data_IF_761665507840
#
_entry.id   IF_761665507840
#
_cell.length_a   1.000
_cell.length_b   1.000
_cell.length_c   1.000
_cell.angle_alpha   90.00
_cell.angle_beta   90.00
_cell.angle_gamma   90.00
#
_symmetry.space_group_name_H-M   'P 1'
#
loop_
_entity.id
_entity.type
_entity.pdbx_description
1 polymer ?
#
# COMPACT_ATOMS: atom_id res chain seq x y z
N UNK A 1 -0.61 -18.60 21.01
CA UNK A 1 -0.27 -17.53 20.07
C UNK A 1 -1.46 -16.66 19.54
N UNK A 2 -2.00 -16.90 18.40
CA UNK A 2 -2.39 -15.77 17.17
C UNK A 2 -3.37 -14.78 18.36
N UNK A 3 -4.72 -15.66 18.94
CA UNK A 3 -5.90 -15.52 19.65
C UNK A 3 -5.64 -14.26 20.90
N UNK A 4 -4.38 -14.35 21.30
CA UNK A 4 -3.67 -13.24 22.82
C UNK A 4 -3.37 -11.79 22.02
N UNK A 5 -3.36 -12.08 20.67
CA UNK A 5 -2.30 -10.48 20.26
C UNK A 5 -3.75 -10.24 19.05
N UNK A 6 -4.55 -10.63 19.05
CA UNK A 6 -5.82 -9.96 17.89
C UNK A 6 -6.79 -8.63 19.27
N UNK A 7 -6.19 -8.93 20.76
CA UNK A 7 -6.51 -8.11 21.81
C UNK A 7 -5.79 -7.12 22.08
N UNK A 8 -5.22 -7.09 22.09
CA UNK A 8 -4.14 -5.94 22.40
C UNK A 8 -4.60 -4.64 21.40
N UNK A 9 -5.46 -3.87 21.88
CA UNK A 9 -5.64 -2.65 22.35
C UNK A 9 -5.74 -1.91 21.09
N UNK A 10 -5.63 -1.68 19.83
CA UNK A 10 -6.62 -0.71 18.79
C UNK A 10 -7.61 -1.18 18.15
N UNK A 11 -7.64 -2.60 17.52
CA UNK A 11 -8.74 -3.03 16.53
C UNK A 11 -9.80 -3.75 17.53
N UNK A 12 -9.47 -4.18 18.68
CA UNK A 12 -10.66 -4.51 19.77
C UNK A 12 -11.46 -3.90 19.96
N UNK A 13 -11.07 -2.31 20.49
CA UNK A 13 -11.59 -1.10 20.26
C UNK A 13 -12.59 -0.79 19.44
N UNK A 14 -11.94 -0.57 18.62
CA UNK A 14 -12.65 -0.03 17.30
C UNK A 14 -14.16 -1.05 17.02
N UNK A 15 -13.55 -2.24 16.77
CA UNK A 15 -14.80 -3.31 16.99
C UNK A 15 -15.51 -3.45 18.04
N UNK A 16 -15.35 -3.28 19.34
CA UNK A 16 -16.61 -3.01 20.53
C UNK A 16 -16.77 -1.74 20.31
N UNK A 17 -16.25 -0.38 19.58
CA UNK A 17 -17.01 0.19 20.07
C UNK A 17 -18.45 0.16 18.45
N UNK A 18 -18.20 0.25 17.51
CA UNK A 18 -19.31 -0.28 16.52
C UNK A 18 -20.18 -0.91 17.03
N UNK A 19 -19.67 -2.40 17.53
CA UNK A 19 -20.92 -3.03 18.53
C UNK A 19 -21.82 -2.19 19.43
N UNK A 20 -20.80 -1.25 20.36
CA UNK A 20 -21.83 -0.55 21.31
C UNK A 20 -22.16 0.85 20.64
N UNK A 21 -21.88 1.38 19.42
CA UNK A 21 -23.14 1.58 18.83
C UNK A 21 -24.07 1.46 18.29
N UNK A 22 -23.88 -0.15 17.72
CA UNK A 22 -25.02 -0.68 17.05
C UNK A 22 -25.98 -0.85 18.24
N UNK A 23 -25.22 -1.35 19.41
CA UNK A 23 -26.24 -1.45 20.39
C UNK A 23 -26.90 -0.05 21.34
N UNK A 24 -26.19 0.84 20.95
CA UNK A 24 -27.03 2.26 21.44
C UNK A 24 -28.06 2.73 20.54
N UNK A 25 -28.34 2.02 19.45
CA UNK A 25 -29.14 2.89 18.31
C UNK A 25 -29.09 3.80 18.11
N UNK A 26 -27.66 3.91 17.50
CA UNK A 26 -27.38 4.96 16.42
C UNK A 26 -27.70 4.77 15.08
N UNK A 27 -28.88 5.33 14.44
CA UNK A 27 -29.50 5.18 13.10
C UNK A 27 -28.00 4.91 12.12
N UNK A 28 -27.84 3.90 11.28
CA UNK A 28 -26.77 3.92 10.32
C UNK A 28 -27.64 5.00 9.20
N UNK A 29 -26.71 5.92 8.79
CA UNK A 29 -27.31 6.45 7.65
C UNK A 29 -26.05 7.09 6.50
N UNK A 30 -26.74 6.94 5.83
CA UNK A 30 -25.70 7.85 4.19
C UNK A 30 -25.92 9.15 4.06
N UNK A 31 -25.22 10.14 3.94
CA UNK A 31 -25.68 11.74 4.09
C UNK A 31 -24.78 11.91 2.83
N UNK A 32 -25.81 12.39 1.71
CA UNK A 32 -25.19 12.73 0.58
C UNK A 32 -24.08 14.41 0.54
N UNK A 33 -23.55 13.79 -0.38
CA UNK A 33 -22.31 15.11 -0.36
C UNK A 33 -22.02 15.74 -1.94
N UNK A 34 -22.52 17.28 -1.92
CA UNK A 34 -22.26 17.72 -3.30
C UNK A 34 -20.61 17.55 -3.37
N UNK A 35 -19.95 18.48 -4.96
CA UNK A 35 -18.54 17.99 -5.16
C UNK A 35 -18.10 19.64 -4.85
N UNK A 36 -18.52 20.41 -4.29
CA UNK A 36 -18.64 21.45 -3.52
C UNK A 36 -17.72 21.21 -1.68
N UNK A 37 -18.69 19.96 -0.96
CA UNK A 37 -18.65 19.96 0.15
C UNK A 37 -17.13 18.61 -0.05
N UNK A 38 -16.97 18.17 -1.44
CA UNK A 38 -16.04 17.42 -1.23
C UNK A 38 -14.22 17.89 -1.28
N UNK A 39 -15.17 18.99 -2.40
CA UNK A 39 -13.95 20.14 -2.66
C UNK A 39 -13.06 20.60 -1.13
N UNK A 40 -14.27 20.93 -0.43
CA UNK A 40 -14.15 21.84 0.66
C UNK A 40 -13.07 20.93 1.59
N UNK A 41 -13.83 19.39 1.85
CA UNK A 41 -12.89 18.74 2.22
C UNK A 41 -11.07 18.58 1.56
N UNK A 42 -11.24 18.07 1.11
CA UNK A 42 -9.79 17.98 0.30
C UNK A 42 -8.96 19.27 0.61
N UNK A 43 -9.95 20.77 0.84
CA UNK A 43 -8.91 21.60 0.53
C UNK A 43 -8.22 21.73 2.34
N UNK A 44 -9.09 21.10 3.07
CA UNK A 44 -9.23 21.38 4.73
C UNK A 44 -8.07 20.84 4.81
N UNK A 45 -7.89 19.08 4.67
CA UNK A 45 -6.94 17.98 4.73
C UNK A 45 -5.54 18.72 4.29
N UNK A 46 -5.47 19.53 3.62
CA UNK A 46 -4.18 19.77 2.38
C UNK A 46 -3.72 21.23 3.51
N UNK A 47 -4.80 22.39 3.95
CA UNK A 47 -4.05 23.57 4.63
C UNK A 47 -4.19 23.07 6.35
N UNK A 48 -4.15 21.79 6.66
CA UNK A 48 -3.82 21.26 8.31
C UNK A 48 -3.87 19.59 8.01
N UNK A 49 -2.11 19.66 7.47
CA UNK A 49 -1.59 18.11 7.45
C UNK A 49 -1.24 17.75 9.17
N UNK A 50 -2.19 18.47 10.09
CA UNK A 50 -2.40 17.76 11.58
C UNK A 50 -3.72 17.51 12.04
N UNK A 51 -4.71 17.80 11.38
CA UNK A 51 -5.99 17.42 11.77
C UNK A 51 -6.69 16.57 10.90
N UNK A 52 -6.48 15.27 11.77
CA UNK A 52 -7.65 14.03 11.70
C UNK A 52 -9.27 14.81 11.36
N UNK A 53 -9.75 15.09 10.14
CA UNK A 53 -10.60 15.32 9.63
C UNK A 53 -12.32 14.22 10.04
N UNK A 54 -11.87 13.88 11.73
CA UNK A 54 -13.56 13.65 12.16
C UNK A 54 -14.65 14.71 12.53
N UNK A 55 -15.64 14.24 11.83
CA UNK A 55 -16.82 15.43 12.36
C UNK A 55 -17.30 14.73 13.79
N UNK A 56 -18.22 15.73 14.45
CA UNK A 56 -18.57 15.12 15.56
C UNK A 56 -19.19 14.30 15.58
N UNK A 57 -19.41 13.49 14.42
CA UNK A 57 -20.75 12.30 14.62
C UNK A 57 -19.65 10.70 13.25
N UNK A 58 -18.70 11.11 13.15
CA UNK A 58 -17.87 10.16 12.28
C UNK A 58 -16.82 9.49 13.43
N UNK A 59 -16.89 8.24 13.11
CA UNK A 59 -16.09 7.71 13.79
C UNK A 59 -15.28 6.67 12.70
N UNK A 60 -14.08 6.90 11.94
CA UNK A 60 -13.24 5.96 11.53
C UNK A 60 -11.82 5.91 11.91
N UNK A 61 -11.54 5.26 11.55
CA UNK A 61 -9.86 4.70 11.88
C UNK A 61 -8.99 4.82 10.68
N UNK A 62 -8.23 5.38 9.83
CA UNK A 62 -7.61 5.68 8.77
C UNK A 62 -5.83 5.35 9.28
N UNK A 63 -5.12 4.59 9.34
CA UNK A 63 -4.06 4.73 9.72
C UNK A 63 -2.85 5.93 9.00
N UNK A 64 -1.87 5.98 9.11
CA UNK A 64 -0.55 6.99 8.38
C UNK A 64 -0.86 8.59 8.76
N UNK A 65 0.30 9.29 8.25
CA UNK A 65 0.25 10.62 8.58
C UNK A 65 -0.06 11.35 6.97
N UNK A 66 -0.46 10.77 6.55
CA UNK A 66 -0.99 11.90 5.08
C UNK A 66 -2.06 12.00 5.67
N UNK A 67 -2.77 13.61 5.18
CA UNK A 67 -4.01 13.88 5.37
C UNK A 67 -4.76 13.16 4.10
N UNK A 68 -5.80 12.55 4.88
CA UNK A 68 -7.14 11.80 4.23
C UNK A 68 -8.17 11.63 4.85
N UNK A 69 -9.39 11.69 3.90
CA UNK A 69 -10.98 11.17 4.81
C UNK A 69 -11.46 9.86 3.63
N UNK A 70 -12.45 9.28 4.45
CA UNK A 70 -13.35 8.17 3.93
C UNK A 70 -14.43 8.88 3.17
N UNK A 71 -15.27 8.13 2.41
CA UNK A 71 -17.01 8.65 2.01
C UNK A 71 -16.82 6.85 1.68
N UNK A 72 -18.63 6.83 1.48
CA UNK A 72 -19.37 5.57 0.98
C UNK A 72 -19.35 5.86 -0.75
N UNK A 73 -19.38 5.13 -1.78
CA UNK A 73 -19.87 5.12 -3.06
C UNK A 73 -21.23 4.69 -2.83
N UNK A 74 -22.66 5.62 -2.52
CA UNK A 74 -24.01 4.62 -2.03
C UNK A 74 -25.19 5.48 -3.02
N UNK A 75 -26.18 4.62 -3.89
CA UNK A 75 -27.00 4.86 -4.28
C UNK A 75 -26.76 6.14 -5.40
N UNK A 76 -25.34 5.78 -5.96
CA UNK A 76 -24.74 6.51 -7.21
C UNK A 76 -24.39 7.64 -7.02
N UNK A 77 -23.62 8.15 -5.63
CA UNK A 77 -23.32 9.47 -5.15
C UNK A 77 -22.38 9.55 -3.74
N UNK A 78 -21.47 10.49 -3.66
CA UNK A 78 -20.49 10.25 -2.88
C UNK A 78 -21.38 10.95 -0.84
N UNK A 79 -21.02 9.76 -0.35
CA UNK A 79 -22.14 9.78 0.92
C UNK A 79 -20.72 9.99 2.31
N UNK A 80 -21.14 11.03 3.38
CA UNK A 80 -20.51 10.87 4.18
C UNK A 80 -20.87 9.57 4.92
N UNK A 81 -20.69 9.07 5.88
CA UNK A 81 -21.14 7.80 7.21
C UNK A 81 -21.62 8.29 7.92
N UNK A 82 -22.76 7.95 8.53
CA UNK A 82 -23.09 8.12 10.10
C UNK A 82 -23.20 7.01 10.76
N UNK A 83 -23.48 7.23 12.09
CA UNK A 83 -23.33 5.87 12.89
C UNK A 83 -22.46 4.87 12.72
N UNK A 84 -22.61 3.45 12.23
CA UNK A 84 -22.14 2.52 12.10
C UNK A 84 -21.63 1.96 10.11
N UNK A 85 -22.26 2.96 9.37
CA UNK A 85 -22.38 2.89 8.55
C UNK A 85 -20.86 2.87 7.76
N UNK A 86 -20.55 1.48 6.79
CA UNK A 86 -19.21 1.55 6.24
C UNK A 86 -19.00 2.78 5.41
N UNK A 87 -17.85 2.94 5.15
CA UNK A 87 -16.97 3.43 4.19
C UNK A 87 -16.78 2.89 3.17
N UNK A 88 -16.57 3.15 1.57
CA UNK A 88 -16.10 2.21 0.85
C UNK A 88 -15.09 2.75 0.52
N UNK A 89 -14.30 4.24 0.14
CA UNK A 89 -13.72 4.95 -0.73
C UNK A 89 -12.57 5.78 0.66
N UNK A 90 -11.18 5.73 0.08
CA UNK A 90 -10.62 6.95 0.96
C UNK A 90 -10.03 7.75 -0.09
N UNK A 91 -9.98 8.83 0.26
CA UNK A 91 -9.76 10.18 -0.52
C UNK A 91 -8.35 10.30 -0.06
N UNK A 92 -7.66 11.18 -0.72
CA UNK A 92 -6.15 11.88 -0.53
C UNK A 92 -5.95 12.63 -2.25
N UNK A 93 -5.41 13.32 -1.24
CA UNK A 93 -5.21 14.58 -1.93
C UNK A 93 -3.56 15.37 -2.42
N UNK A 94 -2.77 13.76 -1.74
CA UNK A 94 -1.34 14.25 -1.91
C UNK A 94 -0.96 14.36 -0.78
N UNK A 95 0.95 14.87 -0.75
CA UNK A 95 1.51 15.39 0.52
C UNK A 95 2.39 16.50 0.43
N UNK A 96 2.09 17.35 1.23
CA UNK A 96 2.89 19.36 1.14
C UNK A 96 3.85 18.89 0.65
N UNK A 97 4.53 19.86 -0.70
CA UNK A 97 5.84 20.04 -0.94
C UNK A 97 6.53 18.66 -1.73
N UNK A 98 5.39 17.80 -1.94
CA UNK A 98 5.46 17.16 -3.58
C UNK A 98 4.81 17.27 -4.45
N UNK A 99 4.96 18.12 -5.58
CA UNK A 99 4.09 18.49 -6.74
C UNK A 99 3.68 17.21 -7.39
N UNK A 100 1.72 16.59 -7.37
CA UNK A 100 1.69 15.54 -8.08
C UNK A 100 1.58 13.97 -7.47
N UNK A 101 1.77 14.67 -5.94
CA UNK A 101 1.71 12.95 -5.57
C UNK A 101 0.79 12.48 -5.43
N UNK A 102 0.03 12.93 -5.11
CA UNK A 102 -1.79 11.86 -5.26
C UNK A 102 -1.35 10.95 -7.07
N UNK A 103 -1.14 12.28 -7.93
CA UNK A 103 -1.03 11.29 -9.33
C UNK A 103 0.12 10.48 -9.54
N UNK A 104 1.20 10.59 -8.97
CA UNK A 104 2.43 9.90 -8.79
C UNK A 104 1.88 8.61 -8.27
N UNK A 105 0.95 8.30 -6.86
CA UNK A 105 0.42 7.19 -6.21
C UNK A 105 -0.80 6.35 -7.33
N UNK A 106 -1.68 7.11 -7.89
CA UNK A 106 -2.09 7.09 -9.00
C UNK A 106 -1.75 6.33 -9.73
N UNK A 107 -0.43 7.01 -10.46
CA UNK A 107 0.02 6.04 -12.04
C UNK A 107 1.25 4.77 -11.30
N UNK A 108 1.56 4.69 -9.91
CA UNK A 108 2.21 4.03 -9.41
C UNK A 108 1.67 2.25 -9.10
N UNK A 109 -0.19 2.84 -8.87
CA UNK A 109 -0.70 1.69 -8.54
C UNK A 109 -1.54 1.33 -9.80
N UNK A 110 -1.77 1.86 -10.78
CA UNK A 110 -2.38 1.84 -12.12
C UNK A 110 -0.85 0.93 -12.76
N UNK A 111 0.24 0.73 -12.71
CA UNK A 111 1.59 0.49 -13.34
C UNK A 111 1.49 -0.98 -12.50
N UNK A 112 1.37 -1.03 -11.18
CA UNK A 112 1.43 -2.02 -10.66
C UNK A 112 0.27 -3.51 -11.18
N UNK A 113 -0.69 -2.50 -11.14
CA UNK A 113 -2.17 -3.84 -11.81
C UNK A 113 -1.82 -3.93 -13.07
N UNK A 114 -1.11 -3.25 -13.92
CA UNK A 114 -0.54 -3.58 -15.44
C UNK A 114 0.36 -4.57 -15.37
N UNK A 115 1.01 -4.66 -14.61
CA UNK A 115 2.28 -5.75 -14.57
C UNK A 115 1.86 -6.89 -13.45
N UNK A 116 0.37 -7.05 -13.64
CA UNK A 116 -0.02 -8.46 -12.62
C UNK A 116 -0.28 -8.00 -11.24
N UNK A 117 0.21 -7.34 -10.70
CA UNK A 117 0.26 -7.74 -8.84
C UNK A 117 -1.29 -7.14 -8.72
N UNK A 118 -1.79 -7.98 -7.98
CA UNK A 118 -3.17 -7.32 -7.58
C UNK A 118 -2.86 -6.28 -6.48
N UNK A 119 -3.81 -4.86 -6.96
CA UNK A 119 -3.86 -3.68 -6.55
C UNK A 119 -4.97 -3.42 -5.94
N UNK A 120 -5.06 -2.47 -4.62
CA UNK A 120 -6.33 -1.91 -4.81
C UNK A 120 -7.14 -1.07 -6.34
N UNK A 121 -7.92 -0.98 -5.92
CA UNK A 121 -9.10 -0.28 -7.15
C UNK A 121 -8.29 1.51 -7.08
N UNK A 122 -8.09 2.22 -8.27
CA UNK A 122 -7.57 3.51 -7.98
C UNK A 122 -8.37 4.62 -9.24
N UNK A 123 -9.21 5.72 -8.63
CA UNK A 123 -9.54 6.43 -9.65
C UNK A 123 -8.85 7.70 -9.15
N UNK A 124 -9.01 8.74 -10.09
CA UNK A 124 -8.23 10.04 -9.93
C UNK A 124 -9.48 11.03 -10.49
N UNK A 125 -10.18 11.95 -9.37
CA UNK A 125 -11.51 12.95 -9.38
C UNK A 125 -11.20 14.26 -9.46
N UNK A 126 -11.68 15.23 -10.20
CA UNK A 126 -11.22 16.30 -9.59
C UNK A 126 -12.82 17.01 -9.44
N UNK A 127 -12.63 17.70 -8.03
CA UNK A 127 -14.04 17.59 -7.56
C UNK A 127 -14.04 19.58 -7.17
N UNK A 128 -14.85 20.29 -8.28
CA UNK A 128 -14.17 21.78 -8.16
C UNK A 128 -12.52 22.15 -9.15
N UNK A 129 -11.55 22.70 -8.21
CA UNK A 129 -10.36 22.66 -8.67
C UNK A 129 -9.50 21.70 -7.69
N UNK A 130 -10.13 21.04 -6.68
CA UNK A 130 -9.19 20.01 -6.05
C UNK A 130 -9.48 18.50 -6.56
N UNK A 131 -8.10 18.08 -6.94
CA UNK A 131 -8.00 16.77 -7.29
C UNK A 131 -7.58 15.41 -6.55
N UNK A 132 -7.75 14.47 -6.21
CA UNK A 132 -7.61 13.35 -5.38
C UNK A 132 -7.84 12.29 -5.94
N UNK A 133 -6.74 11.36 -5.27
CA UNK A 133 -6.79 10.03 -5.65
C UNK A 133 -8.00 9.42 -4.73
N UNK A 134 -8.52 8.33 -5.13
CA UNK A 134 -9.52 7.82 -4.37
C UNK A 134 -9.42 6.55 -4.65
N UNK A 135 -9.24 5.44 -3.73
CA UNK A 135 -8.75 4.59 -3.25
C UNK A 135 -9.86 3.56 -2.97
N UNK A 136 -10.53 2.60 -3.16
CA UNK A 136 -11.58 1.54 -3.00
C UNK A 136 -11.11 0.72 -2.16
N UNK A 137 -11.60 0.63 -0.67
CA UNK A 137 -11.06 -0.02 0.20
C UNK A 137 -11.56 -1.67 -0.41
N UNK A 138 -10.44 -2.35 0.17
CA UNK A 138 -10.39 -4.06 -0.86
C UNK A 138 -10.68 -5.00 0.74
N UNK A 139 -10.97 -3.86 1.90
CA UNK A 139 -11.39 -4.38 3.13
C UNK A 139 -12.77 -4.81 3.09
N UNK A 140 -13.36 -4.45 2.23
CA UNK A 140 -15.05 -3.94 2.21
C UNK A 140 -15.48 -5.18 1.38
N UNK A 141 -16.59 -5.96 1.51
CA UNK A 141 -17.24 -6.91 0.68
C UNK A 141 -18.24 -6.70 0.82
N UNK A 142 -18.54 -6.87 -0.21
CA UNK A 142 -21.00 -6.56 -0.57
C UNK A 142 -21.12 -8.28 -0.39
N UNK A 143 -22.20 -7.98 0.47
CA UNK A 143 -22.76 -10.02 0.99
C UNK A 143 -24.17 -10.03 -0.17
N UNK A 144 -24.39 -11.53 -0.03
CA UNK A 144 -25.19 -11.88 -0.98
C UNK A 144 -26.92 -10.92 -0.65
N UNK A 145 -26.50 -10.27 0.18
CA UNK A 145 -27.92 -9.33 0.94
C UNK A 145 -27.99 -7.86 0.41
N UNK A 146 -26.52 -7.78 0.01
CA UNK A 146 -26.11 -6.18 -0.67
C UNK A 146 -25.64 -5.31 0.64
N UNK A 147 -25.44 -6.06 1.66
CA UNK A 147 -24.79 -5.41 2.89
C UNK A 147 -23.55 -5.34 2.60
N UNK A 148 -22.63 -3.96 3.23
CA UNK A 148 -21.19 -4.12 3.24
C UNK A 148 -20.50 -4.77 4.13
N UNK A 149 -20.30 -5.76 4.17
CA UNK A 149 -19.43 -6.32 5.33
C UNK A 149 -17.66 -5.67 5.36
N UNK A 150 -17.43 -5.63 6.79
CA UNK A 150 -15.93 -5.38 7.00
C UNK A 150 -15.32 -6.31 6.94
N UNK A 151 -14.11 -7.23 6.40
CA UNK A 151 -13.12 -7.74 6.33
C UNK A 151 -12.01 -7.11 7.18
N UNK A 152 -11.40 -8.12 8.16
CA UNK A 152 -10.42 -8.11 9.64
C UNK A 152 -8.97 -7.95 8.42
N UNK A 153 -8.16 -6.33 9.03
CA UNK A 153 -6.89 -6.35 8.53
C UNK A 153 -6.42 -6.17 9.59
N UNK A 154 -4.81 -6.27 9.26
CA UNK A 154 -3.72 -5.92 10.25
C UNK A 154 -2.67 -5.85 9.52
N UNK A 155 -2.08 -4.46 9.74
CA UNK A 155 -0.69 -4.37 8.64
C UNK A 155 0.18 -5.12 9.49
N UNK A 156 1.36 -5.21 8.74
CA UNK A 156 2.53 -5.74 8.97
C UNK A 156 3.63 -5.45 10.61
N UNK A 157 3.23 -3.99 11.08
CA UNK A 157 3.19 -3.44 12.43
C UNK A 157 2.56 -3.71 13.23
N UNK A 158 0.53 -3.95 12.93
CA UNK A 158 0.60 -4.77 13.64
C UNK A 158 0.28 -6.44 13.85
N UNK A 159 0.75 -6.70 13.01
CA UNK A 159 1.10 -8.25 12.69
C UNK A 159 2.20 -8.89 13.43
N UNK A 160 3.30 -7.91 13.50
CA UNK A 160 4.87 -8.09 14.32
C UNK A 160 4.55 -7.93 15.51
N UNK A 161 3.27 -6.96 16.29
CA UNK A 161 3.55 -6.45 17.54
C UNK A 161 4.64 -5.09 17.66
N UNK A 162 4.57 -4.56 16.34
CA UNK A 162 5.67 -3.32 16.50
C UNK A 162 4.71 -1.94 16.73
N UNK A 163 5.12 -1.36 17.31
CA UNK A 163 4.87 0.47 17.12
C UNK A 163 4.75 1.33 16.13
N UNK A 164 3.62 1.81 15.80
CA UNK A 164 4.16 2.46 14.51
C UNK A 164 4.39 3.55 14.57
N UNK A 165 5.41 4.09 15.30
CA UNK A 165 6.49 4.86 15.18
C UNK A 165 7.76 4.32 14.51
N UNK A 166 8.15 2.94 14.76
CA UNK A 166 8.84 2.01 14.61
C UNK A 166 8.59 1.50 13.19
N UNK A 167 7.91 1.76 12.36
CA UNK A 167 7.38 1.46 10.99
C UNK A 167 8.78 1.15 9.76
N UNK A 168 9.61 1.82 10.25
CA UNK A 168 11.06 1.81 9.46
C UNK A 168 12.37 0.77 9.61
N UNK A 169 13.06 0.15 9.16
CA UNK A 169 13.94 -1.04 9.81
C UNK A 169 14.81 -0.48 10.25
N UNK A 170 15.53 1.02 9.65
CA UNK A 170 15.98 2.26 9.99
C UNK A 170 15.77 2.89 11.55
N UNK A 171 14.72 2.69 11.88
CA UNK A 171 13.88 3.02 13.55
C UNK A 171 13.53 1.72 13.81
N UNK A 172 14.48 0.90 13.48
CA UNK A 172 14.18 -0.44 14.75
C UNK A 172 12.99 -1.22 14.50
N UNK A 173 12.44 -1.06 13.06
CA UNK A 173 11.26 -1.75 13.07
C UNK A 173 11.41 -3.38 11.91
N UNK A 174 10.35 -3.50 11.17
CA UNK A 174 10.28 -4.88 10.89
C UNK A 174 11.57 -4.78 9.19
N UNK A 175 12.08 -5.93 9.54
CA UNK A 175 12.99 -6.39 7.98
C UNK A 175 12.09 -7.35 6.81
N UNK A 176 12.46 -7.26 5.83
CA UNK A 176 11.92 -7.95 5.08
C UNK A 176 11.73 -9.93 5.19
N UNK A 177 12.94 -9.99 6.23
CA UNK A 177 12.71 -11.63 6.77
C UNK A 177 11.58 -11.77 8.21
N UNK A 178 11.49 -10.49 8.91
CA UNK A 178 10.45 -10.56 9.75
C UNK A 178 9.05 -10.82 9.36
N UNK A 179 8.65 -10.20 7.85
CA UNK A 179 7.23 -10.69 6.92
C UNK A 179 7.20 -11.62 6.60
N UNK A 180 8.62 -12.37 5.92
CA UNK A 180 8.89 -13.51 5.24
C UNK A 180 8.57 -14.88 6.39
N UNK A 181 8.79 -14.59 7.66
CA UNK A 181 8.90 -15.71 8.89
C UNK A 181 7.51 -15.30 9.41
N UNK A 182 6.67 -14.38 9.34
CA UNK A 182 5.63 -14.15 9.52
C UNK A 182 4.57 -15.15 8.35
N UNK A 183 5.16 -14.70 7.40
CA UNK A 183 3.80 -15.46 6.50
C UNK A 183 3.88 -16.72 5.81
N UNK A 184 4.75 -17.44 6.03
CA UNK A 184 5.19 -19.13 6.30
C UNK A 184 4.37 -19.28 7.14
N UNK A 185 3.85 -18.69 8.42
CA UNK A 185 2.71 -19.23 9.21
C UNK A 185 1.50 -19.10 9.06
N UNK A 186 0.88 -18.80 7.73
CA UNK A 186 -0.18 -18.57 7.32
C UNK A 186 -0.53 -19.42 6.26
N UNK A 187 -1.50 -19.16 6.04
CA UNK A 187 -2.21 -20.11 5.07
C UNK A 187 -3.46 -19.22 3.73
N UNK A 188 -2.96 -19.26 2.62
CA UNK A 188 -2.25 -20.18 1.74
C UNK A 188 -0.63 -19.53 1.59
N UNK A 189 0.37 -20.02 2.30
CA UNK A 189 1.71 -19.24 2.57
C UNK A 189 2.50 -18.71 1.55
N UNK A 190 2.13 -20.06 0.61
CA UNK A 190 2.90 -19.56 -1.12
C UNK A 190 2.52 -18.68 -1.93
N UNK A 191 1.23 -18.28 -1.94
CA UNK A 191 1.00 -17.21 -2.51
C UNK A 191 0.84 -16.08 -2.15
N UNK A 192 1.21 -15.77 -0.82
CA UNK A 192 1.43 -14.68 0.11
C UNK A 192 2.93 -14.50 -0.20
N UNK A 193 3.88 -15.37 0.17
CA UNK A 193 4.77 -15.50 -0.14
C UNK A 193 5.69 -14.76 -2.04
N UNK A 194 4.93 -15.10 -2.67
CA UNK A 194 5.26 -15.16 -4.12
C UNK A 194 4.18 -13.51 -3.61
N UNK A 195 3.35 -13.40 -3.68
CA UNK A 195 2.78 -11.93 -3.87
C UNK A 195 3.53 -10.58 -3.12
N UNK A 196 4.24 -11.12 -1.98
CA UNK A 196 5.12 -10.03 -1.03
C UNK A 196 6.34 -9.99 -1.90
N UNK A 197 7.02 -11.12 -2.24
CA UNK A 197 8.52 -10.95 -3.48
C UNK A 197 7.88 -9.64 -4.57
N UNK A 198 6.64 -10.26 -5.28
CA UNK A 198 6.79 -8.90 -6.45
C UNK A 198 5.83 -7.40 -6.10
N UNK A 199 5.53 -7.57 -4.63
CA UNK A 199 5.26 -6.15 -4.24
C UNK A 199 6.25 -5.41 -3.88
N UNK A 200 7.77 -6.35 -3.42
CA UNK A 200 8.55 -5.59 -2.84
C UNK A 200 9.61 -5.20 -3.92
N UNK A 201 9.98 -6.00 -4.67
CA UNK A 201 10.31 -6.49 -5.99
C UNK A 201 10.00 -4.96 -7.01
N UNK A 202 8.88 -4.58 -7.22
CA UNK A 202 8.04 -3.76 -7.64
C UNK A 202 7.94 -2.22 -7.14
N UNK A 203 8.06 -2.08 -5.76
CA UNK A 203 8.70 -1.21 -5.06
C UNK A 203 10.20 -0.59 -5.14
N UNK A 204 11.01 -1.79 -5.30
CA UNK A 204 12.49 -1.33 -5.58
C UNK A 204 12.94 -0.66 -6.59
N UNK A 205 12.27 -1.11 -7.67
CA UNK A 205 11.79 -1.08 -9.25
C UNK A 205 11.38 0.46 -9.45
N UNK A 206 10.30 1.11 -9.35
CA UNK A 206 9.83 2.24 -8.81
C UNK A 206 10.48 3.60 -7.91
N UNK A 207 11.43 2.79 -7.24
CA UNK A 207 11.99 3.59 -5.78
C UNK A 207 11.37 4.14 -4.78
N UNK A 208 9.84 3.26 -4.47
CA UNK A 208 9.32 3.97 -3.63
C UNK A 208 10.17 3.60 -2.27
N UNK A 209 10.35 4.94 -1.59
CA UNK A 209 10.70 5.28 -0.35
C UNK A 209 10.09 4.95 1.15
N UNK A 210 8.56 4.88 0.96
CA UNK A 210 7.54 4.91 1.87
C UNK A 210 6.89 3.32 1.90
N UNK A 211 7.55 2.63 1.33
CA UNK A 211 7.00 1.14 1.08
C UNK A 211 7.32 0.59 2.38
N UNK A 212 7.06 0.85 3.51
CA UNK A 212 7.58 0.06 4.96
C UNK A 212 6.45 -0.93 5.37
N UNK A 213 6.90 -1.42 6.52
CA UNK A 213 5.84 -2.79 6.95
C UNK A 213 4.48 -2.22 7.43
N UNK A 214 4.12 -0.90 7.38
CA UNK A 214 2.58 -0.69 7.73
C UNK A 214 1.59 -0.83 6.39
N UNK A 215 2.64 -0.57 4.87
CA UNK A 215 1.98 -0.70 3.71
C UNK A 215 1.99 -2.02 3.22
N UNK A 216 2.08 -3.13 4.10
CA UNK A 216 1.71 -4.21 3.52
C UNK A 216 1.07 -4.53 4.83
N UNK A 217 -0.51 -5.47 4.57
CA UNK A 217 -1.38 -6.33 5.25
C UNK A 217 -1.74 -7.52 5.08
N UNK A 218 -2.43 -7.91 6.09
CA UNK A 218 -2.90 -9.20 6.10
C UNK A 218 -4.44 -9.37 6.21
N UNK A 219 -5.36 -9.79 5.14
CA UNK A 219 -6.54 -9.83 5.47
C UNK A 219 -6.86 -11.53 6.25
N UNK A 220 -7.71 -11.30 7.66
CA UNK A 220 -7.25 -11.83 8.53
C UNK A 220 -8.94 -12.93 8.49
N UNK A 221 -8.40 -14.22 8.26
CA UNK A 221 -9.47 -15.51 8.10
C UNK A 221 -9.95 -16.16 9.33
N UNK A 222 -10.24 -17.65 9.93
CA UNK A 222 -10.50 -18.18 10.85
C UNK A 222 -9.00 -19.07 10.87
N UNK A 223 -8.19 -18.86 12.36
CA UNK A 223 -7.36 -19.57 12.66
C UNK A 223 -6.48 -19.35 11.76
N UNK A 224 -5.35 -19.59 10.92
CA UNK A 224 -4.32 -19.49 10.65
C UNK A 224 -4.34 -18.93 8.90
N UNK A 225 -5.26 -18.92 8.44
CA UNK A 225 -6.39 -18.43 7.10
C UNK A 225 -6.10 -16.91 7.00
N UNK A 226 -4.98 -16.31 6.60
CA UNK A 226 -4.54 -15.17 6.11
C UNK A 226 -4.39 -14.80 4.67
N UNK A 227 -4.53 -13.84 4.12
CA UNK A 227 -4.38 -13.49 2.17
C UNK A 227 -3.44 -11.88 2.99
N UNK A 228 -2.35 -12.10 1.93
CA UNK A 228 -1.75 -10.71 1.63
C UNK A 228 -2.93 -10.15 1.27
N UNK A 229 -3.04 -8.74 1.62
CA UNK A 229 -3.92 -8.12 0.84
C UNK A 229 -3.47 -7.08 -0.17
N UNK A 230 -3.81 -7.06 -1.51
CA UNK A 230 -4.28 -6.03 -1.98
C UNK A 230 -2.85 -4.80 -2.15
N UNK A 231 -1.86 -4.47 -2.72
CA UNK A 231 -0.91 -3.45 -2.86
C UNK A 231 -1.74 -2.24 -2.87
N UNK A 232 -1.29 -1.16 -2.07
CA UNK A 232 -1.68 0.18 -1.71
C UNK A 232 -1.08 0.99 -0.92
N UNK A 233 -1.14 2.51 -1.52
CA UNK A 233 -0.28 3.65 -0.87
C UNK A 233 1.34 3.49 -1.27
N UNK A 234 1.01 3.58 -2.46
CA UNK A 234 2.58 3.35 -3.47
C UNK A 234 3.13 4.40 -4.45
N UNK A 235 3.99 5.00 -4.11
CA UNK A 235 4.19 6.13 -4.85
C UNK A 235 5.74 6.23 -5.19
N UNK A 236 6.69 6.66 -6.62
CA UNK A 236 8.01 6.46 -6.86
C UNK A 236 8.68 8.03 -6.22
N UNK A 237 9.53 7.78 -5.50
CA UNK A 237 10.31 9.06 -5.09
C UNK A 237 11.30 9.49 -6.06
N UNK A 238 11.34 8.53 -7.30
CA UNK A 238 12.38 8.49 -8.47
C UNK A 238 11.75 9.78 -9.58
N UNK A 239 10.29 10.86 -8.70
CA UNK A 239 9.73 11.54 -9.71
C UNK A 239 10.19 13.18 -8.94
N UNK A 240 11.15 12.91 -7.58
CA UNK A 240 11.53 14.05 -7.19
C UNK A 240 12.87 13.96 -7.29
N UNK A 241 13.43 14.89 -7.16
CA UNK A 241 15.40 15.33 -7.99
C UNK A 241 15.75 15.32 -6.21
N UNK A 242 14.95 16.09 -5.47
CA UNK A 242 15.40 15.73 -3.72
C UNK A 242 15.99 14.54 -3.60
N UNK A 243 14.22 13.08 -3.92
CA UNK A 243 14.95 12.21 -3.36
C UNK A 243 15.69 11.05 -4.50
N UNK A 244 15.79 11.16 -5.12
CA UNK A 244 16.57 10.29 -6.17
C UNK A 244 17.80 10.25 -6.08
N UNK A 245 18.78 10.64 -5.20
CA UNK A 245 19.81 10.41 -4.50
C UNK A 245 19.87 10.05 -3.37
N UNK A 246 18.89 9.73 -2.58
CA UNK A 246 18.52 9.96 -0.83
C UNK A 246 17.52 8.75 -1.00
N UNK A 247 17.13 8.17 -1.77
CA UNK A 247 16.08 7.62 -2.14
C UNK A 247 16.65 6.18 -1.84
N UNK A 248 15.82 5.50 -0.70
CA UNK A 248 16.46 4.09 0.13
C UNK A 248 14.76 2.83 0.09
N UNK A 249 15.59 2.14 0.35
CA UNK A 249 13.76 0.89 1.06
C UNK A 249 13.48 1.75 1.97
N UNK A 250 12.51 1.36 2.52
CA UNK A 250 11.84 1.87 3.74
C UNK A 250 12.34 0.60 4.91
N UNK A 251 12.30 -0.77 4.04
CA UNK A 251 12.34 -1.85 4.54
C UNK A 251 13.79 -2.60 4.11
N UNK A 252 15.05 -3.15 5.22
CA UNK A 252 15.70 -3.81 4.81
C UNK A 252 15.39 -5.26 4.06
N UNK A 253 16.64 -5.69 3.00
CA UNK A 253 16.07 -6.75 2.86
C UNK A 253 16.86 -7.62 3.48
N UNK A 254 16.70 -9.05 3.19
CA UNK A 254 17.21 -9.91 4.84
C UNK A 254 16.75 -9.05 6.10
N UNK A 255 17.33 -10.05 6.82
CA UNK A 255 17.52 -9.69 8.70
C UNK A 255 18.75 -8.77 8.96
N UNK A 256 19.07 -8.04 8.01
CA UNK A 256 20.43 -7.06 8.30
C UNK A 256 19.76 -5.41 8.28
N UNK A 257 19.89 -4.42 9.87
CA UNK A 257 19.52 -3.39 9.74
C UNK A 257 20.46 -2.59 8.99
N UNK A 258 20.55 -2.89 7.77
CA UNK A 258 20.67 -2.01 6.44
C UNK A 258 19.68 -1.99 5.28
N UNK A 259 19.19 -0.51 5.18
CA UNK A 259 18.33 -0.06 4.19
C UNK A 259 19.42 0.45 3.37
N UNK A 260 19.47 -0.31 1.96
CA UNK A 260 19.85 -0.18 1.01
C UNK A 260 19.14 -0.56 -0.43
N UNK A 261 20.09 -0.01 -1.42
CA UNK A 261 18.85 -0.39 -2.92
C UNK A 261 19.18 -2.29 -3.21
N UNK A 262 17.82 -2.06 -4.02
CA UNK A 262 17.79 -3.95 -4.73
C UNK A 262 18.75 -3.89 -5.71
N UNK A 263 20.16 -5.13 -5.11
CA UNK A 263 20.88 -5.31 -6.27
C UNK A 263 21.19 -7.03 -6.01
N UNK A 264 22.20 -7.53 -6.76
CA UNK A 264 22.20 -9.06 -6.44
C UNK A 264 22.15 -9.76 -5.08
N UNK A 265 23.25 -9.35 -4.60
CA UNK A 265 23.33 -9.26 -3.19
C UNK A 265 21.70 -9.20 -2.04
N UNK A 266 21.23 -8.44 -2.46
CA UNK A 266 19.81 -8.37 -1.97
C UNK A 266 19.20 -9.32 -1.91
N UNK A 267 18.91 -9.73 -3.34
CA UNK A 267 18.10 -11.05 -3.67
C UNK A 267 18.19 -11.97 -3.45
N UNK A 268 19.53 -12.37 -3.05
CA UNK A 268 20.10 -13.59 -2.38
C UNK A 268 19.90 -13.62 -0.94
N UNK A 269 20.51 -12.27 -0.57
CA UNK A 269 19.58 -11.62 1.01
C UNK A 269 17.98 -12.57 1.13
N UNK A 270 17.25 -11.89 0.43
CA UNK A 270 15.77 -12.06 0.44
C UNK A 270 15.78 -13.33 0.24
N UNK A 271 16.28 -14.62 -0.42
CA UNK A 271 16.09 -15.73 -0.49
C UNK A 271 16.45 -16.95 0.53
N UNK A 272 16.68 -15.89 1.97
CA UNK A 272 17.05 -16.76 3.09
C UNK A 272 18.27 -17.04 3.08
N UNK A 273 19.36 -16.51 2.28
CA UNK A 273 20.85 -17.54 2.34
C UNK A 273 21.45 -17.01 3.72
N UNK A 274 22.10 -18.25 4.06
CA UNK A 274 22.15 -18.32 5.83
C UNK A 274 21.63 -18.65 6.50
N UNK A 275 20.05 -18.83 5.91
CA UNK A 275 18.96 -19.18 6.77
C UNK A 275 18.40 -20.32 6.31
N UNK A 276 18.67 -21.93 6.58
CA UNK A 276 18.22 -22.71 5.98
C UNK A 276 17.00 -23.06 6.29
N UNK A 277 15.98 -22.42 7.05
CA UNK A 277 15.06 -23.18 7.63
C UNK A 277 13.78 -22.20 6.40
N UNK A 278 14.28 -21.03 7.05
CA UNK A 278 13.81 -19.65 5.56
C UNK A 278 14.43 -20.17 3.96
N UNK A 279 15.30 -20.43 3.59
CA UNK A 279 15.37 -21.13 2.60
C UNK A 279 14.93 -22.18 1.80
N UNK A 280 14.49 -23.03 2.40
CA UNK A 280 13.51 -24.00 2.65
C UNK A 280 12.04 -24.05 1.98
N UNK A 281 11.80 -23.11 3.00
CA UNK A 281 10.44 -22.67 2.95
C UNK A 281 10.19 -21.64 1.57
N UNK A 282 11.01 -21.05 0.90
CA UNK A 282 11.00 -20.04 -0.06
C UNK A 282 11.09 -20.73 -1.15
N UNK A 283 11.95 -21.74 -1.22
CA UNK A 283 12.21 -22.54 -2.46
C UNK A 283 10.61 -23.46 -2.48
N UNK A 284 10.23 -24.31 -1.23
CA UNK A 284 9.25 -24.71 -1.27
C UNK A 284 7.85 -24.04 -2.24
N UNK A 285 7.85 -22.88 -1.78
CA UNK A 285 6.67 -21.64 -2.72
C UNK A 285 7.13 -21.18 -3.78
N UNK A 286 8.35 -21.80 -4.32
CA UNK A 286 8.88 -21.52 -5.78
C UNK A 286 9.76 -20.14 -5.98
N UNK A 287 9.96 -19.92 -4.61
CA UNK A 287 10.87 -18.72 -4.48
C UNK A 287 12.61 -19.20 -4.08
N UNK A 288 12.97 -19.93 -5.56
CA UNK A 288 14.37 -19.88 -6.03
C UNK A 288 15.39 -18.67 -5.87
N UNK A 289 16.39 -18.59 -6.09
CA UNK A 289 17.13 -17.44 -5.97
C UNK A 289 17.03 -17.33 -7.96
N UNK A 290 17.48 -18.02 -8.26
CA UNK A 290 16.97 -17.90 -9.87
C UNK A 290 15.55 -17.44 -10.08
N UNK A 291 14.47 -18.32 -9.59
CA UNK A 291 13.11 -17.02 -9.71
C UNK A 291 12.72 -15.43 -9.18
N UNK A 292 13.52 -15.34 -8.25
CA UNK A 292 13.75 -13.88 -7.92
C UNK A 292 14.77 -13.37 -8.62
N UNK A 293 15.65 -13.41 -9.29
CA UNK A 293 16.52 -12.58 -10.57
C UNK A 293 15.53 -12.44 -11.63
N UNK A 294 15.19 -13.84 -12.09
CA UNK A 294 13.79 -13.81 -13.10
C UNK A 294 12.70 -12.91 -12.87
N UNK A 295 11.93 -12.84 -11.93
CA UNK A 295 11.15 -12.34 -11.46
C UNK A 295 11.57 -10.40 -11.30
N UNK A 296 12.74 -9.98 -11.22
CA UNK A 296 13.05 -8.72 -11.02
C UNK A 296 13.53 -8.04 -12.07
N UNK A 297 13.98 -8.58 -13.46
CA UNK A 297 14.39 -8.57 -14.84
C UNK A 297 13.11 -8.15 -15.37
N UNK A 298 12.45 -9.37 -15.08
CA UNK A 298 10.61 -9.15 -15.79
C UNK A 298 10.02 -7.95 -15.28
N UNK A 299 10.40 -7.43 -13.95
CA UNK A 299 9.41 -6.51 -13.22
C UNK A 299 10.31 -5.17 -14.25
N UNK A 300 11.73 -5.08 -14.66
CA UNK A 300 12.61 -4.27 -14.98
C UNK A 300 12.22 -3.92 -16.12
N UNK A 301 12.22 -4.99 -16.77
CA UNK A 301 11.52 -4.76 -18.59
C UNK A 301 9.98 -4.29 -18.60
N UNK A 302 9.17 -4.77 -17.77
CA UNK A 302 7.69 -4.46 -18.00
C UNK A 302 7.30 -3.28 -17.38
N UNK A 303 7.27 -2.70 -16.41
CA UNK A 303 7.27 -1.69 -15.69
C UNK A 303 7.38 -0.43 -16.42
N UNK A 304 8.48 -0.18 -16.81
CA UNK A 304 8.56 1.24 -17.58
C UNK A 304 7.82 1.53 -18.86
N UNK A 305 7.41 0.11 -19.85
CA UNK A 305 6.52 0.02 -20.28
C UNK A 305 5.10 0.29 -19.72
N UNK A 306 4.76 -0.53 -19.22
CA UNK A 306 2.96 -0.13 -18.61
C UNK A 306 3.67 1.11 -17.89
N UNK A 307 4.28 1.34 -17.52
CA UNK A 307 4.12 3.09 -16.93
C UNK A 307 3.53 4.35 -17.70
N UNK A 308 4.71 3.81 -18.69
CA UNK A 308 4.03 5.13 -20.17
C UNK A 308 2.41 4.98 -20.77
N UNK A 309 2.29 3.86 -21.15
CA UNK A 309 0.68 3.40 -21.14
C UNK A 309 -0.21 3.86 -20.52
N UNK A 310 -0.12 3.62 -19.06
CA UNK A 310 -0.67 3.99 -18.40
C UNK A 310 -0.86 5.75 -18.13
N UNK A 311 0.47 6.53 -18.39
CA UNK A 311 0.88 7.80 -18.54
C UNK A 311 -0.11 8.72 -19.76
N UNK A 312 -0.37 7.40 -21.47
CA UNK A 312 -1.10 7.66 -22.38
C UNK A 312 -2.59 7.39 -22.15
N UNK A 313 -2.58 6.62 -21.50
CA UNK A 313 -4.37 6.59 -21.53
C UNK A 313 -4.66 7.50 -20.57
N UNK A 314 -4.11 8.32 -19.44
CA UNK A 314 -4.42 9.04 -18.65
C UNK A 314 -4.11 10.45 -18.84
N UNK A 315 -3.68 10.74 -20.01
CA UNK A 315 -2.55 12.25 -20.40
C UNK A 315 -3.28 13.27 -20.06
N UNK A 316 -4.67 13.42 -20.03
CA UNK A 316 -5.89 14.51 -19.85
C UNK A 316 -5.76 14.81 -18.42
N UNK A 317 -5.32 14.17 -17.63
CA UNK A 317 -5.04 14.18 -16.28
C UNK A 317 -4.66 15.72 -15.86
N UNK A 318 -5.16 16.47 -14.87
CA UNK A 318 -4.34 17.59 -14.61
C UNK A 318 -3.27 17.41 -14.06
N UNK A 319 -1.64 17.16 -14.70
CA UNK A 319 -0.09 17.87 -13.97
C UNK A 319 -0.03 16.01 -14.79
N UNK A 320 -0.45 15.43 -15.43
CA UNK A 320 0.43 14.13 -15.76
C UNK A 320 1.30 14.53 -17.65
N UNK A 321 1.40 15.64 -17.60
CA UNK A 321 2.64 15.81 -18.69
C UNK A 321 3.48 16.48 -17.75
N UNK A 322 3.30 16.89 -16.68
CA UNK A 322 4.86 17.51 -15.62
C UNK A 322 5.39 16.41 -15.11
N UNK A 323 4.42 15.48 -14.67
CA UNK A 323 4.74 14.40 -14.02
C UNK A 323 5.35 13.37 -15.23
N UNK A 324 5.04 13.18 -15.60
CA UNK A 324 5.52 12.00 -16.89
C UNK A 324 7.25 12.93 -17.16
N UNK A 325 7.35 14.13 -17.63
CA UNK A 325 8.96 14.37 -17.67
C UNK A 325 9.83 14.56 -16.02
N UNK A 326 9.48 14.21 -14.67
CA UNK A 326 9.67 13.83 -14.02
C UNK A 326 10.03 12.89 -13.41
N UNK A 327 9.06 11.71 -13.86
CA UNK A 327 9.11 10.51 -13.56
C UNK A 327 9.62 9.08 -13.88
N UNK A 328 9.29 9.47 -15.53
CA UNK A 328 9.33 8.31 -16.52
C UNK A 328 11.14 7.79 -16.70
N UNK A 329 11.43 9.15 -16.83
CA UNK A 329 12.97 9.41 -17.67
C UNK A 329 14.00 7.96 -16.09
N UNK A 330 13.92 8.74 -14.87
CA UNK A 330 14.15 8.11 -13.70
C UNK A 330 13.37 6.75 -13.61
N UNK A 331 12.54 6.32 -13.73
CA UNK A 331 12.35 4.85 -13.62
C UNK A 331 12.57 4.13 -14.43
N UNK A 332 12.80 4.07 -16.01
CA UNK A 332 13.51 4.00 -16.88
C UNK A 332 15.15 3.76 -16.56
N UNK A 333 15.58 4.17 -16.12
CA UNK A 333 17.18 4.73 -15.69
C UNK A 333 17.31 3.40 -14.50
N UNK A 334 16.46 3.69 -13.30
CA UNK A 334 16.63 2.65 -12.51
C UNK A 334 16.25 1.33 -13.00
N UNK A 335 15.42 1.11 -13.92
CA UNK A 335 15.16 -0.10 -14.61
C UNK A 335 16.60 -0.47 -14.90
N UNK A 336 17.01 -0.16 -16.12
CA UNK A 336 18.10 -0.28 -16.88
C UNK A 336 19.28 -0.84 -15.55
N UNK A 337 19.85 0.06 -14.76
CA UNK A 337 20.64 -0.76 -14.00
C UNK A 337 20.57 -1.42 -12.89
N UNK A 338 19.32 -1.77 -12.53
CA UNK A 338 18.67 -3.25 -12.14
C UNK A 338 18.99 -4.30 -12.97
N UNK A 339 18.76 -4.12 -14.64
CA UNK A 339 19.02 -5.10 -15.43
C UNK A 339 20.70 -5.28 -15.62
N UNK A 340 21.55 -4.55 -15.65
CA UNK A 340 23.06 -4.40 -15.53
C UNK A 340 23.40 -5.27 -15.07
N UNK A 341 23.25 -4.60 -13.47
CA UNK A 341 23.70 -5.41 -11.98
C UNK A 341 23.51 -6.65 -12.07
N UNK A 342 22.04 -7.25 -12.13
CA UNK A 342 21.97 -8.78 -12.51
C UNK A 342 22.39 -9.23 -13.66
N UNK A 343 22.64 -8.60 -14.83
CA UNK A 343 23.22 -9.69 -16.29
C UNK A 343 24.84 -9.47 -15.92
N UNK A 344 24.79 -8.57 -15.39
CA UNK A 344 26.73 -9.39 -14.93
C UNK A 344 27.27 -9.71 -13.47
N UNK A 345 26.38 -9.88 -12.66
CA UNK A 345 26.34 -11.39 -11.68
C UNK A 345 26.08 -12.67 -12.39
N UNK A 346 25.61 -12.93 -13.60
CA UNK A 346 24.89 -14.14 -14.10
C UNK A 346 26.10 -14.41 -15.31
N UNK A 347 27.08 -13.53 -15.91
CA UNK A 347 27.77 -13.30 -16.64
C UNK A 347 29.21 -14.28 -15.50
#
# INVERSE_FOLDING_TARGET
GIRDFCLSRGLGEVYKRQQLDAARGRVSAYRPLTNSQIAHKLKAIRDDERETWMGPNESWSLGGNQGKFALAWHDGQWCECLGSSPTTHIFKNGVVGFKHQALNEFVCMKTARRVGIPTANVSYYTFEDEAALVVERYDRMVNSSGNIERLHQEDFCQALGVLPIQKYTADGGPTTRDIQERLINTVPHHMNLVLFTYMLFYNAIIGAPDAHAKNYSLILGKGTNAALAPMYDVASGLAYERMRRRARLAMSVGGENRVGRIGPGAIRRYHGMGDPALEAALTDAGLSEKFCFATMMDLAYEVPICMEEVMDEYADLPGMADLREHMLGPVRENCQRTLDLIKAEMD
#
